data_IF_394192311260
#
_entry.id   IF_394192311260
#
_cell.length_a   1.000
_cell.length_b   1.000
_cell.length_c   1.000
_cell.angle_alpha   90.00
_cell.angle_beta   90.00
_cell.angle_gamma   90.00
#
_symmetry.space_group_name_H-M   'P 1'
#
loop_
_entity.id
_entity.type
_entity.pdbx_description
1 polymer ?
#
# COMPACT_ATOMS: atom_id res chain seq x y z
N UNK A 1 14.33 -22.39 -6.96
CA UNK A 1 13.99 -21.18 -5.86
C UNK A 1 15.75 -20.71 -5.65
N UNK A 2 16.34 -19.64 -5.45
CA UNK A 2 17.78 -19.41 -5.24
C UNK A 2 17.24 -18.52 -3.84
N UNK A 3 18.05 -19.25 -2.45
CA UNK A 3 18.13 -18.69 -1.78
C UNK A 3 19.41 -18.00 -0.92
N UNK A 4 19.31 -16.87 -0.35
CA UNK A 4 20.46 -16.15 0.06
C UNK A 4 20.52 -16.07 1.39
N UNK A 5 21.46 -16.45 2.18
CA UNK A 5 22.06 -16.22 3.28
C UNK A 5 22.56 -15.24 3.89
N UNK A 6 22.01 -14.75 4.91
CA UNK A 6 22.99 -13.76 5.43
C UNK A 6 22.72 -13.24 6.78
N UNK A 7 24.37 -12.88 7.61
CA UNK A 7 24.27 -12.91 9.18
C UNK A 7 23.45 -11.18 9.42
N UNK A 8 21.82 -11.10 9.28
CA UNK A 8 21.44 -10.04 10.17
C UNK A 8 21.90 -9.09 10.94
N UNK A 9 22.42 -9.54 11.80
CA UNK A 9 23.40 -8.46 13.13
C UNK A 9 24.18 -7.98 12.02
N UNK A 10 24.99 -8.54 11.46
CA UNK A 10 26.36 -7.93 10.64
C UNK A 10 26.38 -6.90 9.58
N UNK A 11 25.02 -7.63 8.88
CA UNK A 11 24.85 -6.61 7.61
C UNK A 11 24.11 -5.55 7.84
N UNK A 12 23.23 -5.53 8.57
CA UNK A 12 22.08 -4.64 9.38
C UNK A 12 22.32 -4.29 10.80
N UNK A 13 23.87 -3.85 11.41
CA UNK A 13 23.78 -3.20 12.46
C UNK A 13 22.65 -2.54 13.55
N UNK A 14 21.87 -2.66 14.36
CA UNK A 14 21.57 -1.15 15.33
C UNK A 14 21.97 -0.14 14.97
N UNK A 15 23.43 0.06 15.41
CA UNK A 15 24.63 0.93 15.45
C UNK A 15 24.90 1.90 14.07
N UNK A 16 24.23 1.48 13.07
CA UNK A 16 24.09 1.75 11.75
C UNK A 16 22.91 2.54 11.22
N UNK A 17 22.43 4.29 11.42
CA UNK A 17 21.17 4.42 11.18
C UNK A 17 20.51 4.55 9.59
N UNK A 18 21.19 3.59 8.91
CA UNK A 18 20.60 3.53 7.58
C UNK A 18 20.00 1.86 7.88
N UNK A 19 20.32 0.75 8.25
CA UNK A 19 20.48 -0.24 8.48
C UNK A 19 18.82 -0.73 8.79
N UNK A 20 18.14 -0.09 9.85
CA UNK A 20 16.97 0.25 10.63
C UNK A 20 16.04 0.70 9.53
N UNK A 21 16.12 1.58 8.99
CA UNK A 21 14.84 1.89 8.37
C UNK A 21 14.95 0.86 6.76
N UNK A 22 16.18 0.56 5.81
CA UNK A 22 16.16 -0.57 5.18
C UNK A 22 15.74 -1.83 5.57
N UNK A 23 16.04 -2.09 6.48
CA UNK A 23 14.55 -3.22 7.07
C UNK A 23 13.25 -3.18 7.28
N UNK A 24 13.13 -1.67 7.47
CA UNK A 24 11.55 -1.60 7.68
C UNK A 24 11.26 -1.14 6.42
N UNK A 25 11.87 -0.86 5.39
CA UNK A 25 11.73 -0.69 3.94
C UNK A 25 11.45 -2.41 3.97
N UNK A 26 11.80 -3.48 4.12
CA UNK A 26 11.93 -4.76 3.76
C UNK A 26 10.43 -5.43 4.06
N UNK A 27 10.41 -4.60 5.46
CA UNK A 27 9.69 -5.47 6.39
C UNK A 27 7.99 -5.07 5.59
N UNK A 28 8.00 -4.12 5.29
CA UNK A 28 6.49 -3.06 4.60
C UNK A 28 6.68 -3.70 3.19
N UNK A 29 8.03 -4.14 2.37
CA UNK A 29 7.49 -4.43 1.18
C UNK A 29 7.13 -6.03 1.03
N UNK A 30 7.31 -6.91 1.97
CA UNK A 30 7.27 -8.24 2.34
C UNK A 30 5.41 -7.96 2.34
N UNK A 31 5.13 -6.98 3.23
CA UNK A 31 3.71 -7.23 3.74
C UNK A 31 3.09 -7.08 2.17
N UNK A 32 3.17 -5.83 1.74
CA UNK A 32 2.77 -5.62 0.59
C UNK A 32 2.27 -7.02 -0.49
N UNK A 33 3.32 -7.54 -0.36
CA UNK A 33 3.28 -8.90 -1.52
C UNK A 33 2.98 -9.91 -0.94
N UNK A 34 2.69 -9.91 0.53
CA UNK A 34 1.79 -10.68 1.18
C UNK A 34 0.14 -10.43 0.78
N UNK A 35 -0.11 -9.19 0.74
CA UNK A 35 -1.56 -8.42 0.55
C UNK A 35 -1.70 -8.56 -1.43
N UNK A 36 -0.59 -8.39 -1.74
CA UNK A 36 -1.31 -9.12 -3.01
C UNK A 36 -1.37 -10.37 -3.31
N UNK A 37 -0.66 -10.97 -2.72
CA UNK A 37 -0.68 -12.37 -2.68
C UNK A 37 -1.93 -13.38 -2.17
N UNK A 38 -2.52 -12.51 -0.84
CA UNK A 38 -4.00 -12.62 -0.48
C UNK A 38 -5.26 -12.14 -1.29
N UNK A 39 -4.71 -11.11 -2.32
CA UNK A 39 -5.71 -10.39 -2.97
C UNK A 39 -6.20 -11.15 -4.12
N UNK A 40 -4.98 -11.59 -4.87
CA UNK A 40 -4.71 -12.73 -5.93
C UNK A 40 -5.53 -14.12 -5.91
N UNK A 41 -5.59 -14.34 -4.36
CA UNK A 41 -5.75 -15.83 -3.92
C UNK A 41 -7.73 -15.26 -3.68
N UNK A 42 -8.05 -15.08 -3.28
CA UNK A 42 -9.90 -14.61 -2.80
C UNK A 42 -10.26 -15.07 -4.15
N UNK A 43 -10.96 -16.32 -3.33
CA UNK A 43 -11.80 -17.11 -4.21
C UNK A 43 -13.20 -16.34 -3.70
N UNK A 44 -14.27 -16.67 -4.71
CA UNK A 44 -15.50 -16.54 -4.57
C UNK A 44 -16.36 -15.40 -5.62
N UNK A 45 -17.84 -15.92 -5.83
CA UNK A 45 -18.77 -15.20 -7.08
C UNK A 45 -19.55 -13.81 -6.33
N UNK A 46 -19.64 -12.54 -7.45
CA UNK A 46 -20.14 -11.68 -7.20
C UNK A 46 -19.84 -10.92 -6.11
N UNK A 47 -20.66 -10.59 -4.89
CA UNK A 47 -20.35 -9.36 -4.02
C UNK A 47 -19.84 -9.89 -2.83
N UNK A 48 -19.20 -10.80 -2.34
CA UNK A 48 -18.50 -11.55 -1.54
C UNK A 48 -17.25 -11.43 -2.06
N UNK A 49 -16.79 -11.80 -2.85
CA UNK A 49 -15.60 -11.61 -3.43
C UNK A 49 -14.99 -9.73 -3.42
N UNK A 50 -15.78 -9.00 -3.78
CA UNK A 50 -15.65 -7.45 -3.88
C UNK A 50 -15.59 -7.01 -2.60
N UNK A 51 -16.55 -7.35 -1.49
CA UNK A 51 -16.67 -7.04 0.22
C UNK A 51 -14.96 -7.43 0.51
N UNK A 52 -14.44 -8.59 0.01
CA UNK A 52 -13.00 -8.87 0.30
C UNK A 52 -11.76 -8.29 -0.10
N UNK A 53 -11.91 -8.01 -1.49
CA UNK A 53 -11.32 -6.99 -2.03
C UNK A 53 -10.91 -5.59 -2.07
N UNK A 54 -12.36 -4.97 -1.33
CA UNK A 54 -12.41 -4.19 -0.64
C UNK A 54 -11.86 -3.76 0.85
N UNK A 55 -11.89 -4.78 1.82
CA UNK A 55 -10.71 -5.02 3.14
C UNK A 55 -8.99 -5.01 2.53
N UNK A 56 -8.93 -6.01 1.30
CA UNK A 56 -7.38 -6.08 1.07
C UNK A 56 -6.63 -4.85 0.21
N UNK A 57 -7.31 -3.91 -0.76
CA UNK A 57 -7.22 -2.76 -1.26
C UNK A 57 -7.15 -1.69 0.75
N UNK A 58 -7.57 -1.16 1.31
CA UNK A 58 -7.03 -1.07 2.49
C UNK A 58 -6.05 -1.43 3.20
N UNK A 59 -6.05 -2.26 3.79
CA UNK A 59 -4.42 -2.99 4.19
C UNK A 59 -3.35 -2.76 3.40
N UNK A 60 -3.79 -3.21 1.91
CA UNK A 60 -2.69 -2.73 0.95
C UNK A 60 -2.21 -1.12 1.24
N UNK A 61 -2.97 0.02 0.94
CA UNK A 61 -3.01 1.54 0.91
C UNK A 61 -2.34 1.56 1.99
N UNK A 62 -3.06 1.18 3.64
CA UNK A 62 -2.38 1.51 4.58
C UNK A 62 -0.66 1.31 4.99
N UNK A 63 -0.61 -0.20 4.41
CA UNK A 63 0.86 -0.28 4.36
C UNK A 63 1.55 0.29 3.59
N UNK A 64 1.26 0.53 2.20
CA UNK A 64 1.73 1.66 1.50
C UNK A 64 2.23 3.02 1.88
N UNK A 65 1.23 3.35 2.99
CA UNK A 65 1.51 4.75 3.47
C UNK A 65 2.52 4.40 4.61
N UNK A 66 2.89 3.70 5.38
CA UNK A 66 4.04 2.95 6.28
C UNK A 66 5.04 3.17 5.29
N UNK A 67 5.32 2.34 4.14
CA UNK A 67 6.49 2.16 3.53
C UNK A 67 6.91 3.96 3.44
N UNK A 68 5.83 4.74 2.68
CA UNK A 68 6.01 6.11 2.36
C UNK A 68 6.45 7.03 3.23
N UNK A 69 6.75 6.68 4.56
CA UNK A 69 6.36 7.69 6.32
C UNK A 69 8.12 6.82 6.55
N UNK A 70 8.47 5.24 6.31
CA UNK A 70 9.78 4.92 6.47
C UNK A 70 10.62 5.34 5.19
N UNK A 71 10.40 5.90 4.36
CA UNK A 71 11.24 6.22 2.88
C UNK A 71 11.27 7.71 3.39
N UNK A 72 10.56 8.65 3.71
CA UNK A 72 10.65 9.99 4.09
C UNK A 72 11.51 9.69 5.34
N UNK A 73 11.67 9.10 6.61
CA UNK A 73 12.44 8.96 7.39
C UNK A 73 14.32 8.75 6.94
N UNK A 74 14.16 7.69 6.04
CA UNK A 74 15.18 7.65 5.15
C UNK A 74 15.88 8.47 4.72
N UNK A 75 15.16 9.26 3.43
CA UNK A 75 15.50 10.33 2.87
C UNK A 75 15.83 11.75 3.91
N UNK A 76 15.49 11.88 5.42
CA UNK A 76 15.73 13.05 5.63
C UNK A 76 17.10 13.02 7.09
N UNK A 77 17.72 10.96 6.61
CA UNK A 77 19.10 11.06 7.26
C UNK A 77 20.12 11.66 6.92
N UNK A 78 21.67 11.92 7.22
CA UNK A 78 22.30 12.20 6.49
C UNK A 78 23.18 11.36 6.24
N UNK A 79 23.41 10.19 6.38
CA UNK A 79 23.77 8.78 6.03
C UNK A 79 23.11 8.58 4.62
N UNK A 80 21.91 8.73 4.34
CA UNK A 80 21.39 8.76 3.83
C UNK A 80 21.75 9.65 2.27
N UNK A 81 21.77 11.06 2.60
CA UNK A 81 22.69 11.99 2.03
C UNK A 81 23.77 11.67 1.46
N UNK A 82 24.69 11.20 1.65
CA UNK A 82 26.00 10.35 1.70
C UNK A 82 25.28 9.30 0.72
N UNK A 83 25.19 8.64 0.72
CA UNK A 83 24.96 6.97 0.27
C UNK A 83 24.23 7.24 -0.92
N UNK A 84 23.25 8.17 -0.95
CA UNK A 84 22.98 8.92 -2.38
C UNK A 84 23.39 9.35 -3.40
N UNK A 85 24.81 10.12 -2.74
CA UNK A 85 26.01 9.78 -3.98
C UNK A 85 25.71 8.58 -4.84
N UNK A 86 26.24 7.44 -4.75
CA UNK A 86 26.59 6.61 -5.15
C UNK A 86 25.50 5.54 -5.44
N UNK A 87 24.33 5.88 -6.01
CA UNK A 87 23.04 5.50 -5.75
C UNK A 87 23.37 5.74 -7.47
N UNK A 88 22.91 4.36 -8.07
CA UNK A 88 22.83 4.08 -9.68
C UNK A 88 22.00 5.24 -9.93
N UNK A 89 22.15 5.91 -11.42
CA UNK A 89 20.97 6.92 -12.11
C UNK A 89 19.45 6.09 -11.81
N UNK A 90 19.27 5.08 -12.21
CA UNK A 90 18.33 4.79 -12.26
C UNK A 90 17.23 4.76 -10.94
N UNK A 91 18.24 4.59 -9.31
CA UNK A 91 17.79 4.61 -8.23
C UNK A 91 17.31 6.09 -8.02
N UNK A 92 18.12 7.07 -8.62
CA UNK A 92 17.64 8.04 -8.66
C UNK A 92 16.41 9.00 -8.86
N UNK A 93 16.27 8.31 -10.22
CA UNK A 93 14.93 8.34 -11.12
C UNK A 93 14.10 7.60 -10.64
N UNK A 94 13.89 6.99 -10.21
CA UNK A 94 12.86 6.19 -9.35
C UNK A 94 12.42 6.52 -8.21
N UNK A 95 13.49 6.96 -7.14
CA UNK A 95 13.06 7.74 -6.13
C UNK A 95 12.75 9.33 -6.52
N UNK A 96 13.16 9.93 -7.71
CA UNK A 96 12.70 11.22 -8.09
C UNK A 96 10.92 10.78 -8.34
N UNK A 97 10.55 9.95 -9.04
CA UNK A 97 9.39 9.62 -9.98
C UNK A 97 8.41 9.01 -8.03
N UNK A 98 8.96 8.32 -7.35
CA UNK A 98 8.17 7.89 -6.18
C UNK A 98 8.07 9.19 -5.30
N UNK A 99 8.80 10.04 -4.90
CA UNK A 99 8.42 11.36 -4.74
C UNK A 99 7.24 12.24 -4.92
N UNK A 100 7.73 12.36 -6.61
CA UNK A 100 6.56 12.96 -7.33
C UNK A 100 4.77 12.11 -7.59
N UNK A 101 4.84 10.32 -7.35
CA UNK A 101 3.80 10.11 -7.20
C UNK A 101 3.29 10.06 -6.23
N UNK A 102 4.05 10.11 -4.77
CA UNK A 102 3.89 9.69 -3.45
C UNK A 102 3.25 11.00 -2.74
N UNK A 103 3.73 12.30 -2.75
CA UNK A 103 3.46 13.57 -2.79
C UNK A 103 2.03 13.95 -3.29
N UNK A 104 1.46 13.31 -4.34
CA UNK A 104 0.04 13.66 -5.11
C UNK A 104 -0.74 12.26 -4.02
N UNK A 105 -0.55 11.70 -3.65
CA UNK A 105 -1.03 10.46 -3.39
C UNK A 105 -0.77 10.36 -1.58
N UNK A 106 0.01 11.16 -0.92
CA UNK A 106 0.46 11.27 0.39
C UNK A 106 -1.52 11.08 1.33
N UNK A 107 -1.64 12.30 1.23
CA UNK A 107 -3.42 12.23 1.76
C UNK A 107 -3.80 11.40 1.83
N UNK A 108 -4.09 11.12 0.28
CA UNK A 108 -5.39 10.03 0.10
C UNK A 108 -4.95 8.62 0.90
N UNK A 109 -3.62 8.05 0.92
CA UNK A 109 -3.10 7.34 1.42
C UNK A 109 -3.07 7.32 3.34
N UNK A 110 -3.04 8.16 3.72
CA UNK A 110 -3.15 8.60 5.15
C UNK A 110 -5.10 8.59 5.27
N UNK A 111 -5.27 9.01 4.27
CA UNK A 111 -7.14 8.75 5.03
C UNK A 111 -7.19 7.33 5.03
N UNK A 112 -6.75 6.66 3.93
CA UNK A 112 -6.91 5.69 3.68
C UNK A 112 -6.51 4.60 5.02
N UNK A 113 -5.33 4.78 5.53
CA UNK A 113 -4.68 4.13 6.41
C UNK A 113 -5.22 4.72 7.42
N UNK A 114 -6.20 5.71 8.11
CA UNK A 114 -6.80 5.64 9.57
C UNK A 114 -8.08 5.20 9.15
N UNK A 115 -8.56 5.00 8.07
CA UNK A 115 -9.46 4.09 7.81
C UNK A 115 -10.00 1.96 7.52
N UNK A 116 -8.78 1.83 7.83
CA UNK A 116 -8.49 0.51 7.11
C UNK A 116 -8.55 -0.31 8.06
N UNK A 117 -8.89 -0.35 9.48
CA UNK A 117 -9.36 -1.46 9.58
C UNK A 117 -10.34 -1.44 11.25
N UNK A 118 -11.42 -0.20 10.37
CA UNK A 118 -12.69 0.04 10.78
C UNK A 118 -12.39 1.44 11.97
N UNK A 119 -12.55 2.69 11.12
CA UNK A 119 -12.47 3.44 11.93
C UNK A 119 -13.14 4.46 11.76
N UNK A 120 -14.43 4.04 10.96
CA UNK A 120 -15.91 5.09 10.48
C UNK A 120 -16.43 5.81 11.58
N UNK A 121 -15.88 6.65 12.25
CA UNK A 121 -17.07 7.86 13.09
C UNK A 121 -18.75 8.03 12.04
N UNK A 122 -19.34 8.74 13.47
CA UNK A 122 -20.69 8.62 13.58
C UNK A 122 -21.11 9.62 12.40
N UNK A 123 -20.26 10.80 12.42
CA UNK A 123 -20.39 12.02 11.19
C UNK A 123 -19.83 11.65 9.72
N UNK A 124 -18.58 10.98 9.76
CA UNK A 124 -18.28 10.82 8.60
C UNK A 124 -19.11 9.56 8.15
N UNK A 125 -19.84 8.63 8.45
CA UNK A 125 -20.80 7.75 7.71
C UNK A 125 -22.23 8.39 7.93
N UNK A 126 -22.90 9.45 8.64
CA UNK A 126 -23.75 10.04 8.59
C UNK A 126 -24.05 11.19 7.21
N UNK A 127 -22.57 11.77 6.86
CA UNK A 127 -22.35 12.34 5.40
C UNK A 127 -21.75 11.23 4.40
N UNK A 128 -21.64 10.64 4.38
CA UNK A 128 -21.29 10.20 3.09
C UNK A 128 -22.95 9.13 2.54
N UNK A 129 -23.51 8.78 3.86
CA UNK A 129 -24.73 8.32 3.72
C UNK A 129 -25.81 9.54 3.05
N UNK A 130 -25.91 10.55 3.63
CA UNK A 130 -26.52 11.60 3.36
C UNK A 130 -25.98 12.10 1.84
N UNK A 131 -24.95 11.73 1.19
CA UNK A 131 -24.44 11.81 -0.19
C UNK A 131 -24.64 11.35 -0.75
N UNK A 132 -24.66 9.89 -0.46
CA UNK A 132 -24.78 8.71 -1.15
C UNK A 132 -26.41 8.75 -1.66
N UNK A 133 -27.55 8.58 -0.69
CA UNK A 133 -29.05 9.12 -1.31
C UNK A 133 -29.20 10.03 -1.95
N UNK A 134 -28.07 11.09 -1.58
CA UNK A 134 -28.94 12.67 -2.56
C UNK A 134 -28.24 12.47 -4.02
N UNK A 135 -27.54 11.54 -4.69
CA UNK A 135 -27.42 11.39 -5.89
C UNK A 135 -28.22 10.85 -6.63
N UNK A 136 -29.20 9.52 -5.98
CA UNK A 136 -30.14 8.83 -6.66
C UNK A 136 -31.79 9.46 -6.53
N UNK A 137 -31.73 9.86 -7.38
CA UNK A 137 -33.30 10.33 -7.98
C UNK A 137 -34.33 9.36 -7.78
N UNK A 138 -33.94 7.82 -7.63
CA UNK A 138 -34.87 6.87 -6.98
C UNK A 138 -34.41 5.85 -6.33
N UNK A 139 -35.43 6.07 -4.93
CA UNK A 139 -34.41 5.60 -4.04
C UNK A 139 -34.11 4.21 -3.91
N UNK A 140 -34.30 3.27 -4.86
CA UNK A 140 -33.86 2.26 -5.02
C UNK A 140 -32.76 1.55 -6.04
N UNK A 141 -31.95 2.33 -6.03
CA UNK A 141 -30.32 2.21 -6.73
C UNK A 141 -29.30 1.86 -5.75
N UNK A 142 -29.48 2.36 -4.36
CA UNK A 142 -28.50 1.83 -3.21
C UNK A 142 -28.86 0.75 -2.65
N UNK A 143 -29.17 -0.42 -3.32
CA UNK A 143 -29.59 -1.34 -2.49
C UNK A 143 -28.58 -1.90 -1.99
N UNK A 144 -28.17 -2.16 -0.32
CA UNK A 144 -27.35 -2.44 0.98
C UNK A 144 -27.91 -4.62 0.59
N UNK A 145 -27.37 -5.68 0.92
CA UNK A 145 -27.58 -6.91 0.95
C UNK A 145 -27.69 -7.57 2.07
N UNK A 146 -28.07 -8.10 2.18
CA UNK A 146 -28.06 -9.50 3.62
C UNK A 146 -27.60 -10.52 3.22
N UNK A 147 -26.64 -11.32 3.36
CA UNK A 147 -25.92 -13.06 2.54
C UNK A 147 -25.82 -13.62 3.80
N UNK A 148 -26.76 -14.39 3.48
CA UNK A 148 -26.54 -15.54 4.44
C UNK A 148 -25.96 -16.93 4.17
N UNK A 149 -24.70 -17.52 4.87
CA UNK A 149 -24.03 -18.37 4.36
C UNK A 149 -23.33 -19.00 5.49
N UNK A 150 -23.44 -20.57 5.57
CA UNK A 150 -22.94 -21.27 6.69
C UNK A 150 -23.20 -20.69 8.12
N UNK A 151 -24.39 -20.44 8.63
CA UNK A 151 -24.52 -19.65 9.71
C UNK A 151 -24.23 -18.73 10.25
N UNK A 152 -23.26 -18.15 8.82
CA UNK A 152 -22.93 -16.43 9.40
C UNK A 152 -23.62 -15.19 8.51
N UNK A 153 -24.18 -14.30 9.08
CA UNK A 153 -24.94 -12.85 8.05
C UNK A 153 -23.78 -12.14 7.78
N UNK A 154 -23.29 -11.80 6.50
CA UNK A 154 -22.22 -10.71 5.87
C UNK A 154 -23.31 -9.75 5.52
N UNK A 155 -22.89 -8.49 5.67
CA UNK A 155 -23.78 -7.53 5.84
C UNK A 155 -22.89 -6.31 4.64
N UNK A 156 -23.52 -6.25 3.06
CA UNK A 156 -23.04 -5.48 2.34
C UNK A 156 -23.81 -4.31 1.90
N UNK A 157 -22.88 -3.29 2.21
CA UNK A 157 -23.35 -1.66 2.08
C UNK A 157 -23.10 -1.44 0.67
N UNK A 158 -23.92 -0.54 -0.01
CA UNK A 158 -23.72 -0.61 -1.20
C UNK A 158 -22.16 0.37 -1.44
N UNK A 159 -21.51 -0.43 -2.31
CA UNK A 159 -20.21 -0.17 -2.42
C UNK A 159 -19.46 1.31 -1.66
N UNK A 160 -20.49 1.90 -3.07
CA UNK A 160 -20.15 3.55 -3.17
C UNK A 160 -19.91 4.32 -1.39
N UNK A 161 -20.98 3.77 -0.64
CA UNK A 161 -20.71 4.67 0.59
C UNK A 161 -19.28 4.72 1.32
N UNK A 162 -18.96 3.25 1.19
CA UNK A 162 -17.93 2.96 1.72
C UNK A 162 -16.08 3.74 0.83
N UNK A 163 -16.62 3.50 -0.38
CA UNK A 163 -15.85 4.12 -1.13
C UNK A 163 -15.49 5.76 -1.36
N UNK A 164 -16.56 6.45 -0.83
CA UNK A 164 -16.64 7.39 -0.33
C UNK A 164 -16.26 8.76 0.71
N UNK A 165 -15.97 7.71 1.87
CA UNK A 165 -15.07 8.00 2.99
C UNK A 165 -13.62 7.59 2.67
N UNK A 166 -13.93 6.67 2.29
CA UNK A 166 -12.16 6.37 2.27
C UNK A 166 -10.91 6.66 1.11
N UNK A 167 -11.56 7.70 0.38
CA UNK A 167 -11.77 8.29 -1.20
C UNK A 167 -11.73 9.74 -1.22
N UNK A 168 -12.34 10.29 0.09
CA UNK A 168 -13.01 11.09 0.17
C UNK A 168 -13.50 12.23 -0.99
N UNK A 169 -14.44 11.46 -1.66
CA UNK A 169 -15.41 11.68 -2.77
C UNK A 169 -16.24 12.74 -2.97
N UNK A 170 -16.04 14.03 -2.94
CA UNK A 170 -16.91 14.98 -2.34
C UNK A 170 -18.18 15.04 -3.31
N UNK A 171 -17.83 15.67 -4.50
CA UNK A 171 -18.60 16.03 -5.53
C UNK A 171 -19.71 15.34 -6.38
N UNK A 172 -20.60 15.86 -6.71
CA UNK A 172 -21.67 15.12 -7.91
C UNK A 172 -20.82 14.01 -9.20
N UNK A 173 -19.93 15.09 -9.46
CA UNK A 173 -19.14 14.19 -10.73
C UNK A 173 -18.18 13.13 -9.53
N UNK A 174 -17.58 13.19 -8.58
CA UNK A 174 -17.14 11.96 -8.13
C UNK A 174 -17.91 10.80 -8.07
N UNK A 175 -19.23 10.98 -7.33
CA UNK A 175 -20.15 10.08 -7.22
C UNK A 175 -20.28 9.27 -8.54
N UNK A 176 -20.76 10.17 -9.36
CA UNK A 176 -21.09 9.55 -10.91
C UNK A 176 -19.73 8.71 -11.81
N UNK A 177 -19.04 9.19 -11.19
CA UNK A 177 -17.46 8.57 -11.77
C UNK A 177 -16.62 7.65 -10.89
N UNK A 178 -17.64 7.26 -9.89
CA UNK A 178 -16.72 6.58 -8.01
C UNK A 178 -15.57 5.49 -9.09
N UNK A 179 -16.42 4.41 -9.87
CA UNK A 179 -15.23 3.36 -10.13
C UNK A 179 -14.42 3.79 -10.89
N UNK A 180 -14.29 4.96 -11.88
CA UNK A 180 -13.27 5.33 -12.89
C UNK A 180 -12.11 6.10 -12.03
N UNK A 181 -12.83 6.74 -10.88
CA UNK A 181 -11.54 7.76 -10.19
C UNK A 181 -11.04 7.10 -9.29
N UNK A 182 -11.74 5.54 -8.61
CA UNK A 182 -11.36 4.57 -7.89
C UNK A 182 -10.14 3.65 -8.50
N UNK A 183 -10.26 3.29 -9.76
CA UNK A 183 -9.40 2.64 -11.07
C UNK A 183 -8.53 3.81 -11.34
N UNK A 184 -8.45 4.85 -11.67
CA UNK A 184 -7.23 5.58 -11.64
C UNK A 184 -6.49 5.71 -10.58
N UNK A 185 -7.43 5.76 -9.47
CA UNK A 185 -5.84 5.91 -8.04
C UNK A 185 -5.43 4.57 -7.93
N UNK A 186 -6.02 3.19 -7.66
CA UNK A 186 -5.65 2.31 -7.93
C UNK A 186 -4.08 1.97 -8.81
N UNK A 187 -4.70 2.23 -10.00
CA UNK A 187 -3.28 1.95 -10.95
C UNK A 187 -1.77 3.21 -10.83
N UNK A 188 -2.78 4.10 -9.93
CA UNK A 188 -1.31 5.06 -9.54
C UNK A 188 -0.43 4.31 -8.57
N UNK A 189 -1.07 3.58 -7.24
CA UNK A 189 -0.98 2.87 -5.95
C UNK A 189 -0.11 2.00 -6.91
N UNK A 190 -0.91 1.00 -8.06
CA UNK A 190 0.18 -0.23 -8.16
C UNK A 190 1.62 0.79 -9.11
N UNK A 191 1.49 1.53 -9.23
CA UNK A 191 2.90 2.05 -10.05
C UNK A 191 3.77 2.37 -9.03
N UNK A 192 3.52 3.35 -7.86
CA UNK A 192 3.95 3.54 -6.82
C UNK A 192 4.63 2.28 -6.15
N UNK A 193 4.21 0.90 -5.75
CA UNK A 193 4.28 0.14 -5.30
C UNK A 193 5.18 -0.28 -6.32
N UNK A 194 5.34 -0.91 -7.52
CA UNK A 194 6.47 -1.42 -8.65
C UNK A 194 7.69 -0.49 -8.09
N UNK A 195 7.58 0.77 -8.35
CA UNK A 195 8.66 2.15 -7.97
C UNK A 195 9.28 2.14 -7.11
N UNK A 196 8.73 1.22 -5.74
CA UNK A 196 9.23 1.49 -4.35
C UNK A 196 10.20 -0.03 -4.24
N UNK A 197 9.81 -1.16 -5.28
CA UNK A 197 9.67 -2.35 -5.08
C UNK A 197 11.54 -2.28 -6.01
N UNK A 198 11.52 -1.50 -7.13
CA UNK A 198 12.54 -1.15 -8.14
C UNK A 198 13.48 -0.59 -6.88
N UNK A 199 13.36 0.35 -6.19
CA UNK A 199 14.07 1.19 -5.81
C UNK A 199 14.50 0.82 -4.18
N UNK A 200 13.77 -0.30 -3.64
CA UNK A 200 14.46 -1.06 -2.55
C UNK A 200 15.59 -2.05 -2.84
N UNK A 201 15.07 -2.57 -4.07
CA UNK A 201 16.52 -3.11 -4.76
C UNK A 201 18.34 -2.74 -5.11
N UNK A 202 17.79 -1.50 -5.54
CA UNK A 202 18.71 -0.92 -6.32
C UNK A 202 19.38 -0.19 -4.94
N UNK A 203 19.01 0.57 -3.66
CA UNK A 203 19.06 0.98 -2.26
C UNK A 203 19.92 -0.30 -1.80
N UNK A 204 19.54 -1.25 -1.94
CA UNK A 204 20.08 -2.74 -1.00
C UNK A 204 21.21 -3.16 -1.72
N UNK A 205 21.41 -2.95 -2.88
CA UNK A 205 22.55 -3.24 -3.15
C UNK A 205 23.93 -2.30 -3.42
N UNK A 206 23.80 -0.66 -3.14
CA UNK A 206 24.46 0.42 -3.12
C UNK A 206 24.52 0.05 -1.48
N UNK A 207 23.65 0.06 -0.66
CA UNK A 207 24.18 -0.35 0.77
C UNK A 207 25.28 -1.43 0.93
N UNK A 208 24.77 -2.32 0.33
CA UNK A 208 25.91 -3.59 0.67
C UNK A 208 27.53 -3.26 0.09
N UNK A 209 27.47 -2.61 -1.38
CA UNK A 209 28.80 -1.94 -1.81
C UNK A 209 29.52 -1.12 -0.99
N UNK A 210 28.24 0.03 -0.75
CA UNK A 210 28.95 1.02 0.21
C UNK A 210 29.68 0.70 1.56
N UNK A 211 29.09 -0.55 2.29
CA UNK A 211 29.53 -0.73 3.52
C UNK A 211 30.51 -2.22 3.32
N UNK A 212 30.89 -2.70 2.21
CA UNK A 212 31.94 -3.74 1.77
C UNK A 212 30.97 -5.05 2.32
N UNK A 213 29.79 -5.30 2.11
CA UNK A 213 29.15 -6.32 2.97
C UNK A 213 29.08 -7.51 1.88
N UNK A 214 29.47 -7.40 0.59
CA UNK A 214 28.87 -8.36 -0.34
C UNK A 214 29.41 -10.19 0.33
N UNK A 215 30.65 -9.73 0.76
CA UNK A 215 31.29 -11.35 1.46
C UNK A 215 30.75 -12.04 2.32
N UNK A 216 29.38 -11.87 3.14
CA UNK A 216 28.81 -12.25 3.98
C UNK A 216 27.16 -13.05 3.75
N UNK A 217 27.28 -12.92 2.46
CA UNK A 217 26.16 -13.36 1.25
C UNK A 217 26.47 -15.04 1.03
N UNK A 218 25.92 -15.73 1.26
CA UNK A 218 25.86 -17.09 1.19
C UNK A 218 24.78 -17.52 0.01
N UNK A 219 24.74 -18.14 -0.72
CA UNK A 219 23.93 -19.12 -1.64
C UNK A 219 23.54 -20.32 -1.56
N UNK A 220 22.39 -20.57 -0.83
CA UNK A 220 21.54 -21.84 -0.95
C UNK A 220 21.25 -22.51 -2.44
N UNK A 221 21.49 -23.49 -2.43
CA UNK A 221 20.76 -24.57 -3.88
C UNK A 221 20.17 -25.04 -3.15
N UNK A 222 19.01 -24.60 -3.79
CA UNK A 222 17.65 -25.51 -3.20
C UNK A 222 17.36 -26.23 -3.63
N UNK A 223 17.50 -27.75 -3.59
CA UNK A 223 17.36 -29.01 -4.11
C UNK A 223 15.73 -29.13 -4.10
N UNK A 224 14.83 -28.21 -4.91
CA UNK A 224 13.61 -29.20 -4.72
C UNK A 224 13.45 -29.49 -5.95
#
# INVERSE_FOLDING_TARGET
MRVINFPIAKVFPPSDPLSVNILRMMAAYNDLQQIVAFMTSLTGFGDMRRASLGFAYRLYLGTLHEAMVVLGSLQSSSEFKVLRESLPPEAVTTLRDINTTGDDLRTQLADSRNTAIFHYDYDQFAEALARHVSVFKERDEAISKFIFCEGKTTYLLADVLRELIVFDLKTPDDISNTTKKVGIFLNRVIKLQAQLDEFLELLLSAYIADRGLGGLFSEEVSTS
#
